data_IF_584439074120
#
_entry.id   IF_584439074120
#
_cell.length_a   1.000
_cell.length_b   1.000
_cell.length_c   1.000
_cell.angle_alpha   90.00
_cell.angle_beta   90.00
_cell.angle_gamma   90.00
#
_symmetry.space_group_name_H-M   'P 1'
#
loop_
_entity.id
_entity.type
_entity.pdbx_description
1 polymer ?
#
# COMPACT_ATOMS: atom_id res chain seq x y z
N UNK A 1 2.18 29.43 -10.87
CA UNK A 1 2.18 28.36 -10.29
C UNK A 1 0.94 28.04 -8.92
N UNK A 2 -0.48 27.48 -9.33
CA UNK A 2 -1.25 27.22 -8.51
C UNK A 2 -0.75 26.32 -7.43
N UNK A 3 -0.11 26.77 -6.32
CA UNK A 3 -0.42 25.59 -5.13
C UNK A 3 -1.74 25.77 -4.56
N UNK A 4 -2.57 25.15 -4.65
CA UNK A 4 -4.02 25.57 -3.54
C UNK A 4 -3.11 24.15 -2.42
N UNK A 5 -3.17 25.21 -1.97
CA UNK A 5 -2.87 24.20 -0.37
C UNK A 5 -3.92 23.33 -0.32
N UNK A 6 -3.49 21.59 -0.64
CA UNK A 6 -4.83 20.80 -0.40
C UNK A 6 -5.61 21.12 0.75
N UNK A 7 -6.80 21.00 0.24
CA UNK A 7 -8.24 21.69 1.31
C UNK A 7 -7.80 19.82 2.18
N UNK A 8 -8.32 19.99 3.56
CA UNK A 8 -8.97 19.15 3.94
C UNK A 8 -9.75 17.77 3.34
N UNK A 9 -9.16 17.08 2.50
CA UNK A 9 -9.57 16.26 1.71
C UNK A 9 -9.78 14.85 2.28
N UNK A 10 -10.16 14.99 3.78
CA UNK A 10 -10.24 14.05 4.57
C UNK A 10 -11.70 12.93 4.19
N UNK A 11 -11.97 12.20 3.91
CA UNK A 11 -12.69 11.16 3.52
C UNK A 11 -13.85 11.72 2.34
N UNK A 12 -13.21 12.02 1.12
CA UNK A 12 -13.66 12.70 -0.19
C UNK A 12 -13.89 11.56 -1.39
N UNK A 13 -12.77 10.82 -1.24
CA UNK A 13 -12.31 10.21 -2.33
C UNK A 13 -13.45 8.74 -2.31
N UNK A 14 -13.77 8.03 -3.36
CA UNK A 14 -14.75 6.96 -3.47
C UNK A 14 -13.45 6.00 -3.67
N UNK A 15 -12.71 6.18 -4.25
CA UNK A 15 -10.95 5.55 -4.87
C UNK A 15 -9.94 6.42 -4.26
N UNK A 16 -9.02 5.47 -3.47
CA UNK A 16 -7.94 6.23 -3.74
C UNK A 16 -6.73 5.03 -3.82
N UNK A 17 -5.65 5.51 -4.35
CA UNK A 17 -4.38 4.83 -4.92
C UNK A 17 -3.40 4.98 -4.05
N UNK A 18 -2.61 3.87 -3.50
CA UNK A 18 -1.17 4.19 -3.20
C UNK A 18 0.00 3.09 -3.38
N UNK A 19 0.26 3.46 -4.49
CA UNK A 19 1.80 3.09 -5.30
C UNK A 19 2.63 3.61 -4.09
N UNK A 20 3.02 2.83 -3.33
CA UNK A 20 4.52 2.95 -2.26
C UNK A 20 5.18 3.12 -2.55
N UNK A 21 6.45 3.45 -1.85
CA UNK A 21 7.73 3.26 -2.12
C UNK A 21 8.29 2.14 -1.96
N UNK A 22 9.15 1.19 -2.59
CA UNK A 22 8.93 -0.44 -2.38
C UNK A 22 10.65 -1.08 -2.34
N UNK A 23 11.39 -2.13 -1.47
CA UNK A 23 12.55 -2.25 -1.52
C UNK A 23 13.25 -3.42 -2.96
N UNK A 24 12.12 -3.17 -4.01
CA UNK A 24 12.44 -3.54 -5.42
C UNK A 24 12.48 -5.30 -5.73
N UNK A 25 12.75 -5.62 -5.00
CA UNK A 25 12.83 -7.55 -4.82
C UNK A 25 12.34 -8.16 -5.76
N UNK A 26 10.86 -7.46 -6.25
CA UNK A 26 9.83 -8.11 -7.56
C UNK A 26 10.85 -7.69 -9.25
N UNK A 27 11.68 -6.43 -9.24
CA UNK A 27 12.11 -6.32 -10.33
C UNK A 27 13.27 -6.22 -10.51
N UNK A 28 14.26 -6.94 -10.27
CA UNK A 28 16.03 -7.08 -9.53
C UNK A 28 16.25 -7.48 -11.43
N UNK A 29 15.46 -7.78 -12.13
CA UNK A 29 16.04 -8.20 -13.23
C UNK A 29 15.77 -6.82 -14.15
N UNK A 30 14.96 -6.03 -13.79
CA UNK A 30 15.74 -4.46 -15.23
C UNK A 30 15.94 -3.59 -13.62
N UNK A 31 16.22 -3.64 -12.56
CA UNK A 31 17.03 -3.37 -11.43
C UNK A 31 18.04 -3.96 -10.59
N UNK A 32 19.06 -4.43 -11.29
CA UNK A 32 20.03 -5.10 -10.46
C UNK A 32 20.76 -4.38 -9.36
N UNK A 33 20.37 -3.05 -9.28
CA UNK A 33 21.09 -2.18 -8.19
C UNK A 33 20.62 -2.30 -6.98
N UNK A 34 18.69 -2.64 -7.20
CA UNK A 34 18.15 -3.17 -5.94
C UNK A 34 18.93 -4.38 -5.18
N UNK A 35 19.04 -5.30 -6.07
CA UNK A 35 20.22 -6.37 -5.26
C UNK A 35 21.13 -6.18 -4.12
N UNK A 36 21.85 -4.92 -4.49
CA UNK A 36 23.07 -4.43 -3.65
C UNK A 36 22.43 -3.63 -2.23
N UNK A 37 21.49 -2.91 -2.27
CA UNK A 37 20.81 -2.45 -1.68
C UNK A 37 19.52 -3.02 -0.48
N UNK A 38 19.57 -4.13 -0.94
CA UNK A 38 18.29 -5.13 0.21
C UNK A 38 19.00 -5.39 1.39
N UNK A 39 18.58 -5.06 2.34
CA UNK A 39 19.26 -5.33 3.27
C UNK A 39 17.86 -5.97 4.69
N UNK A 40 17.58 -6.12 5.32
CA UNK A 40 16.55 -6.26 6.45
C UNK A 40 16.32 -5.12 7.17
N UNK A 41 17.15 -4.56 7.53
CA UNK A 41 16.98 -3.28 8.44
C UNK A 41 16.46 -2.12 7.05
N UNK A 42 17.13 -1.70 5.65
CA UNK A 42 16.59 -1.16 4.99
C UNK A 42 14.62 -1.54 4.64
N UNK A 43 14.28 -2.79 4.65
CA UNK A 43 13.29 -3.65 4.71
C UNK A 43 12.16 -3.18 5.76
N UNK A 44 12.81 -2.72 7.00
CA UNK A 44 12.08 -2.37 8.31
C UNK A 44 11.57 -0.99 8.33
N UNK A 45 12.79 -0.33 7.24
CA UNK A 45 12.74 1.35 7.41
C UNK A 45 11.52 1.44 6.28
N UNK A 46 11.48 0.91 5.52
CA UNK A 46 10.27 0.95 3.93
C UNK A 46 9.16 0.78 4.32
N UNK A 47 9.13 -0.81 4.86
CA UNK A 47 7.79 -1.21 5.48
C UNK A 47 7.03 -0.09 6.31
N UNK A 48 7.48 0.57 7.60
CA UNK A 48 7.47 1.62 8.33
C UNK A 48 6.84 2.58 7.42
N UNK A 49 7.43 2.81 6.70
CA UNK A 49 7.35 4.27 5.69
C UNK A 49 5.81 4.04 4.72
N UNK A 50 6.35 2.66 4.20
CA UNK A 50 4.29 2.34 3.82
C UNK A 50 3.50 2.32 4.45
N UNK A 51 3.57 1.68 5.89
CA UNK A 51 2.43 2.19 6.79
C UNK A 51 2.20 3.39 7.13
N UNK A 52 3.30 4.28 7.14
CA UNK A 52 2.80 5.47 7.50
C UNK A 52 2.03 6.39 6.16
N UNK A 53 2.31 5.85 4.56
CA UNK A 53 1.36 6.57 3.72
C UNK A 53 0.07 5.64 3.86
N UNK A 54 0.34 4.54 3.93
CA UNK A 54 -1.25 3.61 4.06
C UNK A 54 -2.28 4.27 4.89
N UNK A 55 -1.96 4.75 5.95
CA UNK A 55 -2.74 5.24 7.18
C UNK A 55 -3.53 6.75 6.50
N UNK A 56 -2.18 7.38 5.89
CA UNK A 56 -2.66 8.96 5.22
C UNK A 56 -3.59 8.52 3.94
N UNK A 57 -3.28 7.89 3.08
CA UNK A 57 -4.11 7.08 2.31
C UNK A 57 -5.57 6.85 2.38
N UNK A 58 -6.14 5.98 3.35
CA UNK A 58 -7.13 5.63 4.44
C UNK A 58 -7.71 6.79 4.68
N UNK A 59 -7.45 7.36 4.81
CA UNK A 59 -8.01 9.33 5.91
C UNK A 59 -8.68 9.97 4.53
N UNK A 60 -8.28 9.45 3.34
CA UNK A 60 -8.85 10.31 2.04
C UNK A 60 -10.25 9.42 1.90
N UNK A 61 -10.34 8.24 2.24
CA UNK A 61 -11.07 7.28 1.29
C UNK A 61 -12.43 7.55 2.12
N UNK A 62 -13.42 8.09 1.48
CA UNK A 62 -14.64 8.20 1.82
C UNK A 62 -15.40 6.89 2.40
N UNK A 63 -16.76 7.11 3.59
CA UNK A 63 -16.80 6.17 3.93
C UNK A 63 -17.72 5.04 2.95
N UNK A 64 -17.19 3.77 2.54
CA UNK A 64 -18.42 3.05 1.81
C UNK A 64 -17.03 2.89 0.52
N UNK A 65 -15.98 3.63 0.41
CA UNK A 65 -15.36 4.13 -0.61
C UNK A 65 -14.20 2.64 -0.66
N UNK A 66 -12.85 3.04 -1.29
CA UNK A 66 -11.84 1.59 -1.77
C UNK A 66 -10.56 2.17 -1.47
N UNK A 67 -9.76 1.67 -0.95
CA UNK A 67 -8.18 1.75 -0.95
C UNK A 67 -7.48 0.71 -1.90
N UNK A 68 -6.40 0.99 -2.97
CA UNK A 68 -5.67 0.38 -3.66
C UNK A 68 -4.51 0.44 -3.19
N UNK A 69 -3.25 -0.69 -2.47
CA UNK A 69 -2.40 -0.65 -2.15
C UNK A 69 -1.73 -1.29 -3.09
N UNK A 70 -0.60 -0.72 -3.50
CA UNK A 70 0.87 -1.31 -4.66
C UNK A 70 2.06 -1.28 -4.29
N UNK A 71 2.58 -2.75 -4.51
CA UNK A 71 4.27 -2.78 -4.55
C UNK A 71 4.89 -2.95 -5.89
N UNK A 72 6.04 -2.46 -5.84
CA UNK A 72 6.95 -3.79 -6.94
C UNK A 72 7.55 -4.82 -5.96
N UNK A 73 7.34 -5.11 -4.73
CA UNK A 73 8.01 -6.09 -4.04
C UNK A 73 7.64 -7.58 -4.05
N UNK A 74 8.17 -8.57 -3.22
CA UNK A 74 7.75 -10.41 -3.56
C UNK A 74 7.72 -10.34 -1.88
N UNK A 75 8.40 -9.47 -1.02
CA UNK A 75 8.61 -9.16 0.60
C UNK A 75 7.24 -8.67 1.20
N UNK A 76 7.00 -10.07 2.29
CA UNK A 76 5.79 -10.18 3.13
C UNK A 76 5.62 -9.08 3.50
N UNK A 77 6.70 -8.86 4.36
CA UNK A 77 6.62 -7.54 5.48
C UNK A 77 5.74 -6.26 4.80
N UNK A 78 5.88 -6.01 3.37
CA UNK A 78 5.81 -4.91 2.41
C UNK A 78 4.16 -5.03 1.93
N UNK A 79 3.60 -6.47 2.21
CA UNK A 79 2.50 -6.98 1.30
C UNK A 79 1.34 -7.41 2.14
N UNK A 80 1.55 -9.10 2.18
CA UNK A 80 0.47 -9.41 3.70
C UNK A 80 0.44 -9.06 4.73
N UNK A 81 1.60 -8.84 5.25
CA UNK A 81 1.58 -8.48 6.67
C UNK A 81 1.54 -7.12 6.80
N UNK A 82 1.53 -5.85 5.91
CA UNK A 82 1.30 -4.85 6.18
C UNK A 82 -0.14 -5.01 5.85
N UNK A 83 -0.71 -5.22 5.69
CA UNK A 83 -2.03 -5.83 5.32
C UNK A 83 -2.78 -6.05 6.54
N UNK A 84 -2.04 -6.93 6.74
CA UNK A 84 -2.51 -7.94 8.05
C UNK A 84 -2.64 -6.87 9.51
N UNK A 85 -1.27 -6.43 9.80
CA UNK A 85 -1.20 -5.26 10.51
C UNK A 85 -2.24 -3.99 10.12
N UNK A 86 -2.48 -3.45 9.22
CA UNK A 86 -3.14 -2.14 9.07
C UNK A 86 -5.04 -2.79 9.46
N UNK A 87 -5.07 -4.11 8.82
CA UNK A 87 -6.47 -4.26 9.40
C UNK A 87 -7.03 -4.73 10.52
N UNK A 88 -5.71 -5.34 11.21
CA UNK A 88 -6.08 -4.69 12.81
C UNK A 88 -6.22 -3.85 13.19
N UNK A 89 -5.19 -2.29 12.71
CA UNK A 89 -6.00 -1.35 13.49
C UNK A 89 -6.58 -0.12 13.21
N UNK A 90 -6.98 -0.66 11.64
CA UNK A 90 -8.31 -0.18 10.98
C UNK A 90 -9.42 -0.62 10.76
N UNK A 91 -10.40 -1.26 11.74
CA UNK A 91 -11.58 -1.89 12.00
C UNK A 91 -12.65 -1.66 10.64
N UNK A 92 -12.43 -0.46 10.58
CA UNK A 92 -13.89 -0.11 9.32
C UNK A 92 -12.85 -0.36 7.98
N UNK A 93 -11.81 -0.90 7.79
CA UNK A 93 -11.37 -1.42 6.49
C UNK A 93 -11.31 -2.70 6.44
N UNK A 94 -11.68 -3.43 5.42
CA UNK A 94 -11.48 -5.13 4.82
C UNK A 94 -10.74 -5.44 3.85
N UNK A 95 -10.34 -6.34 3.36
CA UNK A 95 -9.82 -6.96 2.74
C UNK A 95 -10.82 -7.42 1.59
N UNK A 96 -10.88 -6.84 0.42
CA UNK A 96 -11.35 -7.37 -0.84
C UNK A 96 -10.75 -8.22 -1.46
N UNK A 97 -9.83 -8.07 -1.84
CA UNK A 97 -8.75 -8.89 -2.71
C UNK A 97 -7.58 -8.58 -2.27
N UNK A 98 -6.39 -9.84 -3.29
CA UNK A 98 -5.43 -9.39 -3.34
C UNK A 98 -5.18 -10.40 -4.49
N UNK A 99 -3.74 -9.59 -5.45
CA UNK A 99 -2.96 -10.12 -6.40
C UNK A 99 -1.30 -10.08 -6.05
N UNK A 100 -1.03 -11.34 -5.80
CA UNK A 100 0.47 -11.79 -5.99
C UNK A 100 1.18 -12.18 -7.62
N UNK A 101 1.85 -11.29 -8.10
CA UNK A 101 2.59 -11.65 -9.42
C UNK A 101 3.95 -11.67 -8.89
N UNK A 102 4.23 -13.22 -9.17
CA UNK A 102 5.53 -13.50 -8.76
C UNK A 102 6.88 -13.23 -10.53
N UNK A 103 7.81 -12.96 -10.08
CA UNK A 103 8.67 -12.57 -10.95
C UNK A 103 8.52 -14.14 -12.64
N UNK A 104 8.66 -13.83 -13.53
CA UNK A 104 8.75 -15.00 -14.59
C UNK A 104 9.25 -14.44 -15.78
N UNK A 105 9.05 -15.40 -16.75
CA UNK A 105 10.10 -14.81 -18.15
C UNK A 105 9.06 -13.83 -18.67
N UNK A 106 7.70 -13.43 -18.64
CA UNK A 106 7.00 -12.86 -19.28
C UNK A 106 6.93 -11.10 -18.72
N UNK A 107 7.03 -10.92 -16.95
CA UNK A 107 6.73 -10.32 -16.59
C UNK A 107 7.62 -10.18 -15.09
N UNK A 108 7.72 -8.94 -14.63
CA UNK A 108 8.44 -8.67 -12.89
C UNK A 108 7.53 -9.23 -11.84
N UNK A 109 7.64 -8.96 -10.43
CA UNK A 109 7.40 -9.13 -9.58
C UNK A 109 6.62 -8.06 -9.13
N UNK A 110 5.34 -8.37 -8.48
CA UNK A 110 4.10 -7.06 -8.25
C UNK A 110 3.76 -7.32 -7.11
N UNK A 111 3.03 -6.72 -6.12
CA UNK A 111 1.61 -7.10 -5.51
C UNK A 111 0.86 -5.54 -5.29
N UNK A 112 -0.85 -5.88 -5.22
CA UNK A 112 -1.41 -5.06 -5.03
C UNK A 112 -2.53 -5.72 -3.90
N UNK A 113 -3.18 -5.11 -3.62
CA UNK A 113 -4.45 -5.52 -2.75
C UNK A 113 -5.65 -4.04 -3.08
N UNK A 114 -6.51 -4.94 -2.89
CA UNK A 114 -7.92 -3.69 -3.21
C UNK A 114 -8.82 -3.93 -1.14
N UNK A 115 -8.61 -2.55 -0.51
CA UNK A 115 -9.11 -2.82 1.17
C UNK A 115 -10.55 -2.09 0.53
N UNK A 116 -11.82 -2.27 1.43
CA UNK A 116 -12.75 -1.83 1.06
C UNK A 116 -13.18 -1.22 2.52
N UNK A 117 -13.67 0.21 2.88
CA UNK A 117 -13.83 0.81 3.53
C UNK A 117 -15.78 0.72 3.88
N UNK A 118 -15.61 0.22 5.07
CA UNK A 118 -17.21 0.56 5.70
C UNK A 118 -18.29 1.64 5.27
N UNK A 119 -19.53 1.71 5.02
CA UNK A 119 -20.08 2.83 5.11
C UNK A 119 -20.83 3.55 6.11
N UNK A 120 -20.39 2.33 7.33
CA UNK A 120 -21.13 2.67 8.71
C UNK A 120 -19.97 3.69 9.24
N UNK A 121 -20.06 4.39 9.68
CA UNK A 121 -19.71 5.62 10.43
C UNK A 121 -19.68 5.03 11.94
N UNK A 122 -18.45 4.31 12.06
CA UNK A 122 -18.44 3.72 13.58
C UNK A 122 -18.50 4.93 14.59
N UNK A 123 -19.78 5.24 15.16
CA UNK A 123 -19.77 6.08 16.39
C UNK A 123 -19.17 5.44 17.28
N UNK A 124 -18.04 6.24 17.50
CA UNK A 124 -17.25 6.05 19.19
C UNK A 124 -18.40 7.17 19.96
#
# INVERSE_FOLDING_TARGET
MLTAEPGNLAGEFDLVMADVPCSNTGVFRRRPDALWRFDHGELTKIAALQHSILDAAAARVAPGGQLVYSTCSIEPEENDRQMEAFTAEHPDFSLGGREFLLPCREHDGAYACLLRRSSRSIRR
#
